data_IF_705674593782
#
_entry.id   IF_705674593782
#
_cell.length_a   1.000
_cell.length_b   1.000
_cell.length_c   1.000
_cell.angle_alpha   90.00
_cell.angle_beta   90.00
_cell.angle_gamma   90.00
#
_symmetry.space_group_name_H-M   'P 1'
#
loop_
_entity.id
_entity.type
_entity.pdbx_description
1 polymer ?
#
# COMPACT_ATOMS: atom_id res chain seq x y z
N UNK A 1 -15.03 -17.12 -5.95
CA UNK A 1 -13.91 -15.83 -6.53
C UNK A 1 -12.66 -16.06 -6.62
N UNK A 2 -12.06 -15.97 -7.17
CA UNK A 2 -10.27 -16.38 -6.87
C UNK A 2 -9.39 -15.14 -6.93
N UNK A 3 -8.35 -14.51 -6.15
CA UNK A 3 -7.63 -14.13 -5.58
C UNK A 3 -6.17 -14.55 -6.15
N UNK A 4 -5.51 -13.90 -6.83
CA UNK A 4 -3.76 -14.10 -6.73
C UNK A 4 -3.55 -12.79 -6.12
N UNK A 5 -2.16 -12.69 -4.81
CA UNK A 5 -1.56 -11.79 -4.02
C UNK A 5 -0.21 -11.88 -4.53
N UNK A 6 0.28 -10.65 -4.84
CA UNK A 6 2.02 -11.17 -5.43
C UNK A 6 2.55 -10.29 -3.75
N UNK A 7 3.52 -10.92 -3.39
CA UNK A 7 4.53 -10.52 -2.39
C UNK A 7 3.33 -10.84 -0.65
N UNK A 8 3.81 -11.71 -0.47
CA UNK A 8 3.50 -12.44 0.85
C UNK A 8 4.10 -11.54 2.65
N UNK A 9 3.97 -10.44 2.28
CA UNK A 9 4.68 -9.92 3.23
C UNK A 9 3.60 -9.49 4.28
N UNK A 10 4.57 -8.32 4.94
CA UNK A 10 3.55 -7.66 5.71
C UNK A 10 1.93 -7.25 5.65
N UNK A 11 1.72 -6.83 4.08
CA UNK A 11 0.23 -6.20 3.89
C UNK A 11 -0.30 -7.72 3.11
N UNK A 12 0.46 -7.84 2.03
CA UNK A 12 -0.38 -9.73 0.91
C UNK A 12 -0.40 -10.81 2.11
N UNK A 13 0.34 -11.10 2.98
CA UNK A 13 -0.17 -12.20 3.38
C UNK A 13 -1.25 -12.24 4.38
N UNK A 14 -1.37 -11.09 4.96
CA UNK A 14 -2.54 -10.44 5.92
C UNK A 14 -3.69 -10.80 4.99
N UNK A 15 -3.51 -9.38 4.19
CA UNK A 15 -5.13 -9.64 2.80
C UNK A 15 -5.80 -10.92 2.53
N UNK A 16 -4.45 -11.99 2.02
CA UNK A 16 -4.70 -13.34 1.48
C UNK A 16 -5.06 -13.64 1.95
N UNK A 17 -5.00 -14.54 3.85
CA UNK A 17 -5.95 -14.80 4.95
C UNK A 17 -7.48 -14.57 5.37
N UNK A 18 -6.98 -13.28 5.24
CA UNK A 18 -8.36 -12.84 4.99
C UNK A 18 -9.52 -13.18 4.37
N UNK A 19 -8.85 -13.16 3.34
CA UNK A 19 -9.84 -13.35 1.85
C UNK A 19 -10.27 -14.57 2.19
N UNK A 20 -8.98 -15.55 2.56
CA UNK A 20 -9.33 -17.28 2.31
C UNK A 20 -10.50 -17.39 3.55
N UNK A 21 -9.94 -16.72 4.70
CA UNK A 21 -11.47 -16.82 6.01
C UNK A 21 -12.78 -16.47 5.12
N UNK A 22 -13.09 -15.68 4.12
CA UNK A 22 -14.16 -14.98 3.55
C UNK A 22 -14.85 -16.56 2.85
N UNK A 23 -13.67 -16.91 2.68
CA UNK A 23 -14.42 -18.35 1.38
C UNK A 23 -13.84 -18.10 -0.37
N UNK A 24 -12.96 -17.16 -0.14
CA UNK A 24 -12.24 -16.73 -1.49
C UNK A 24 -11.20 -17.66 -1.45
N UNK A 25 -10.72 -18.43 -2.73
CA UNK A 25 -9.47 -18.72 -3.62
C UNK A 25 -8.54 -18.54 -3.52
N UNK A 26 -7.52 -18.12 -2.79
CA UNK A 26 -6.31 -17.41 -2.79
C UNK A 26 -5.06 -18.10 -3.04
N UNK A 27 -4.50 -17.60 -4.12
CA UNK A 27 -3.06 -18.55 -4.33
C UNK A 27 -1.98 -16.82 -4.54
N UNK A 28 -1.40 -17.45 -3.27
CA UNK A 28 -0.60 -15.97 -3.02
C UNK A 28 0.69 -16.59 -3.58
N UNK A 29 1.63 -15.36 -4.28
CA UNK A 29 2.92 -15.38 -4.91
C UNK A 29 4.24 -14.94 -4.30
N UNK A 30 5.22 -15.01 -3.89
CA UNK A 30 6.31 -14.48 -3.45
C UNK A 30 7.44 -15.17 -4.36
N UNK A 31 8.47 -14.96 -4.17
CA UNK A 31 9.80 -15.01 -4.56
C UNK A 31 10.75 -15.91 -3.49
N UNK A 32 10.46 -15.88 -2.36
CA UNK A 32 10.68 -16.32 -1.23
C UNK A 32 10.47 -17.62 -0.81
N UNK A 33 11.60 -18.65 -1.60
CA UNK A 33 10.49 -20.42 -1.07
C UNK A 33 10.52 -20.95 0.51
N UNK A 34 11.50 -19.86 0.75
CA UNK A 34 11.80 -20.21 2.40
C UNK A 34 9.86 -19.73 3.56
N UNK A 35 9.62 -18.82 3.03
CA UNK A 35 8.10 -18.14 3.13
C UNK A 35 7.37 -18.86 2.58
N UNK A 36 7.09 -19.60 1.05
CA UNK A 36 6.28 -20.18 0.51
C UNK A 36 6.52 -21.21 1.37
N UNK A 37 7.45 -22.18 1.81
CA UNK A 37 7.09 -23.37 2.28
C UNK A 37 6.99 -23.59 3.66
N UNK A 38 7.09 -22.49 4.38
CA UNK A 38 6.57 -22.30 5.87
C UNK A 38 5.12 -21.83 6.18
N UNK A 39 4.32 -21.31 5.04
CA UNK A 39 2.88 -20.91 4.71
C UNK A 39 2.20 -22.32 4.60
N UNK A 40 2.85 -22.95 3.66
CA UNK A 40 2.23 -23.92 2.96
C UNK A 40 1.96 -25.32 4.11
N UNK A 41 3.42 -25.24 4.44
CA UNK A 41 3.68 -26.34 5.80
C UNK A 41 2.37 -25.67 7.46
N UNK A 42 1.85 -24.63 7.30
CA UNK A 42 1.10 -24.47 8.36
C UNK A 42 2.68 -23.85 9.60
N UNK A 43 3.71 -23.59 9.27
CA UNK A 43 4.99 -23.21 10.55
C UNK A 43 4.78 -21.99 10.13
N UNK A 44 4.32 -20.97 9.23
CA UNK A 44 4.41 -19.37 9.31
C UNK A 44 4.60 -18.94 11.00
N UNK A 45 5.45 -18.42 11.18
CA UNK A 45 5.64 -17.56 12.46
C UNK A 45 5.03 -15.92 12.57
N UNK A 46 4.35 -15.07 13.14
CA UNK A 46 4.43 -13.59 12.83
C UNK A 46 4.86 -13.00 14.29
N UNK A 47 5.18 -11.85 14.18
CA UNK A 47 4.71 -10.92 15.39
C UNK A 47 3.78 -10.56 15.39
N UNK A 48 2.96 -10.18 14.33
CA UNK A 48 1.41 -9.45 14.87
C UNK A 48 0.48 -10.85 15.11
N UNK A 49 -0.73 -10.35 16.31
CA UNK A 49 -1.25 -11.29 17.27
C UNK A 49 -2.16 -12.19 16.03
N UNK A 50 -2.86 -13.01 16.23
CA UNK A 50 -3.80 -13.78 15.77
C UNK A 50 -3.69 -13.87 14.30
N UNK A 51 -2.23 -13.87 13.79
CA UNK A 51 -1.59 -14.21 12.25
C UNK A 51 -1.38 -15.17 11.67
N UNK A 52 -0.66 -15.77 12.91
CA UNK A 52 -0.09 -17.22 12.42
C UNK A 52 -1.30 -18.21 12.54
N UNK A 53 -2.46 -17.78 13.31
CA UNK A 53 -3.41 -18.70 13.36
C UNK A 53 -4.23 -18.56 11.99
N UNK A 54 -4.49 -17.25 11.64
CA UNK A 54 -5.03 -16.77 10.33
C UNK A 54 -4.88 -17.97 9.17
N UNK A 55 -3.83 -17.92 9.19
CA UNK A 55 -2.40 -18.08 7.70
C UNK A 55 -3.22 -19.44 7.97
N UNK A 56 -2.49 -20.65 9.13
CA UNK A 56 -2.81 -21.76 9.20
C UNK A 56 -3.89 -22.21 9.04
N UNK A 57 -5.25 -21.61 9.62
CA UNK A 57 -7.06 -22.16 9.16
C UNK A 57 -7.39 -21.80 7.68
N UNK A 58 -6.10 -20.83 7.03
CA UNK A 58 -6.92 -20.64 5.83
C UNK A 58 -6.02 -21.37 4.62
N UNK A 59 -5.03 -21.70 5.19
CA UNK A 59 -3.87 -23.34 4.66
C UNK A 59 -4.79 -24.36 4.70
N UNK A 60 -5.23 -24.48 6.28
CA UNK A 60 -6.00 -25.92 6.61
C UNK A 60 -7.13 -26.29 5.81
N UNK A 61 -8.15 -25.01 5.30
CA UNK A 61 -9.71 -24.91 4.51
C UNK A 61 -9.04 -25.39 2.95
N UNK A 62 -7.68 -25.24 2.75
CA UNK A 62 -7.40 -25.45 1.48
C UNK A 62 -7.97 -23.73 0.59
N UNK A 63 -8.09 -23.12 1.10
CA UNK A 63 -8.36 -21.45 0.49
C UNK A 63 -7.28 -20.51 0.16
N UNK A 64 -6.25 -21.01 0.57
CA UNK A 64 -4.88 -20.38 0.53
C UNK A 64 -4.01 -21.55 0.33
N UNK A 65 -3.13 -21.13 -1.07
CA UNK A 65 -1.91 -21.85 -1.59
C UNK A 65 -0.95 -20.65 -1.53
N UNK A 66 0.30 -20.76 -1.31
CA UNK A 66 1.38 -20.21 -1.57
C UNK A 66 2.16 -20.92 -2.97
N UNK A 67 2.92 -20.06 -3.69
CA UNK A 67 3.49 -20.85 -4.73
C UNK A 67 4.61 -19.57 -5.28
N UNK A 68 5.56 -19.81 -6.26
CA UNK A 68 6.77 -18.82 -6.67
C UNK A 68 6.29 -18.61 -8.20
N UNK A 69 4.66 -18.78 -8.58
CA UNK A 69 4.45 -18.76 -9.81
C UNK A 69 2.89 -18.34 -9.53
N UNK A 70 2.64 -17.21 -10.49
CA UNK A 70 0.69 -16.82 -10.53
C UNK A 70 0.45 -17.91 -10.83
N UNK A 71 -1.24 -17.68 -10.96
CA UNK A 71 -2.29 -18.69 -11.36
C UNK A 71 -3.52 -17.47 -11.76
N UNK A 72 -4.25 -18.52 -12.78
CA UNK A 72 -5.40 -17.44 -13.30
C UNK A 72 -6.29 -17.07 -12.29
N UNK A 73 -6.78 -15.85 -11.99
CA UNK A 73 -7.70 -15.12 -11.31
C UNK A 73 -8.83 -14.51 -11.55
N UNK A 74 -9.94 -13.97 -11.00
CA UNK A 74 -10.94 -12.89 -10.88
C UNK A 74 -10.20 -11.85 -10.50
N UNK A 75 -9.36 -11.30 -9.61
CA UNK A 75 -8.79 -10.33 -8.83
C UNK A 75 -7.02 -10.45 -8.67
N UNK A 76 -6.22 -9.53 -9.18
CA UNK A 76 -4.86 -9.73 -8.72
C UNK A 76 -4.52 -8.49 -7.77
N UNK A 77 -3.83 -8.60 -7.03
CA UNK A 77 -3.74 -7.70 -5.19
C UNK A 77 -2.00 -7.56 -5.74
N UNK A 78 -1.38 -6.79 -5.70
CA UNK A 78 0.25 -6.52 -5.78
C UNK A 78 0.45 -5.73 -4.83
N UNK A 79 0.89 -6.54 -3.56
CA UNK A 79 1.41 -5.58 -2.03
C UNK A 79 3.22 -6.07 -1.98
N UNK A 80 3.59 -6.04 -3.23
CA UNK A 80 5.03 -5.78 -3.38
C UNK A 80 5.95 -4.88 -2.69
N UNK A 81 7.28 -5.35 -2.12
CA UNK A 81 8.17 -3.87 -1.41
C UNK A 81 8.06 -2.92 -2.66
N UNK A 82 8.69 -1.59 -2.48
CA UNK A 82 8.85 -0.20 -3.35
C UNK A 82 10.31 -0.10 -2.28
N UNK A 83 10.92 -0.31 -2.32
CA UNK A 83 12.23 0.64 -1.59
C UNK A 83 12.41 1.75 -2.45
N UNK A 84 12.89 2.98 -1.50
CA UNK A 84 13.59 3.90 -1.85
C UNK A 84 15.09 3.60 -2.52
N UNK A 85 15.60 4.35 -3.82
CA UNK A 85 17.15 4.13 -4.04
C UNK A 85 17.86 4.88 -3.19
N UNK A 86 19.02 4.50 -3.24
CA UNK A 86 19.90 4.94 -2.44
C UNK A 86 20.47 6.89 -1.77
N UNK A 87 20.30 6.79 -3.81
CA UNK A 87 20.30 8.62 -3.64
C UNK A 87 19.06 9.50 -3.54
N UNK A 88 18.13 9.06 -2.55
CA UNK A 88 16.75 8.95 -2.37
C UNK A 88 15.95 9.55 -3.49
N UNK A 89 16.53 9.45 -5.03
CA UNK A 89 15.76 10.16 -6.20
C UNK A 89 14.55 9.20 -6.51
N UNK A 90 13.86 8.46 -6.11
CA UNK A 90 12.60 7.94 -5.91
C UNK A 90 12.62 6.24 -5.41
N UNK A 91 11.55 5.90 -6.12
CA UNK A 91 11.51 4.36 -5.62
C UNK A 91 11.70 3.31 -6.81
N UNK A 92 12.52 2.13 -6.23
CA UNK A 92 12.53 1.18 -6.96
C UNK A 92 11.03 0.38 -7.41
N UNK A 93 11.37 0.56 -8.69
CA UNK A 93 9.71 -0.37 -8.93
C UNK A 93 9.74 -1.63 -9.32
N UNK A 94 11.03 -2.04 -9.95
CA UNK A 94 11.39 -2.78 -10.53
C UNK A 94 10.32 -4.12 -9.82
N UNK A 95 10.10 -4.63 -8.65
CA UNK A 95 9.68 -5.45 -8.05
C UNK A 95 7.64 -5.36 -8.91
N UNK A 96 7.68 -4.42 -8.79
CA UNK A 96 6.04 -4.16 -9.15
C UNK A 96 5.71 -4.36 -11.03
N UNK A 97 6.99 -4.12 -11.16
CA UNK A 97 7.08 -4.64 -12.80
C UNK A 97 7.12 -5.97 -13.48
N UNK A 98 8.22 -6.40 -12.39
CA UNK A 98 7.77 -7.92 -12.38
C UNK A 98 6.56 -8.43 -11.38
N UNK A 99 5.82 -8.15 -11.44
CA UNK A 99 4.87 -8.79 -11.12
C UNK A 99 3.68 -8.40 -12.12
N UNK A 100 3.81 -7.12 -12.52
CA UNK A 100 3.28 -7.16 -14.10
C UNK A 100 3.58 -7.78 -15.37
N UNK A 101 4.98 -7.76 -15.24
CA UNK A 101 4.99 -8.91 -16.16
C UNK A 101 4.60 -10.61 -16.34
N UNK A 102 4.61 -11.06 -14.83
CA UNK A 102 4.13 -12.36 -14.55
C UNK A 102 2.65 -12.14 -14.57
N UNK A 103 2.06 -11.25 -14.19
CA UNK A 103 0.37 -11.72 -14.13
C UNK A 103 -0.29 -11.60 -15.87
N UNK A 104 0.37 -10.90 -16.12
CA UNK A 104 -0.20 -10.47 -17.77
C UNK A 104 -0.39 -11.81 -18.66
N UNK A 105 0.12 -12.76 -18.10
CA UNK A 105 0.53 -13.90 -19.26
C UNK A 105 -1.02 -14.69 -18.03
N UNK A 106 -1.73 -14.21 -17.27
CA UNK A 106 -3.21 -14.98 -16.94
C UNK A 106 -3.86 -13.98 -16.49
N UNK A 107 -3.70 -12.71 -17.79
CA UNK A 107 -5.07 -12.21 -17.15
C UNK A 107 -6.14 -12.27 -18.34
N UNK A 108 -7.09 -12.01 -18.39
CA UNK A 108 -8.58 -12.23 -18.95
C UNK A 108 -9.18 -10.68 -18.75
N UNK A 109 -10.28 -10.94 -19.93
CA UNK A 109 -11.16 -9.46 -19.91
C UNK A 109 -11.99 -9.74 -18.51
N UNK A 110 -12.55 -8.80 -18.26
CA UNK A 110 -13.25 -8.29 -16.81
C UNK A 110 -12.54 -8.63 -15.56
N UNK A 111 -11.13 -9.24 -15.23
CA UNK A 111 -10.11 -9.09 -14.38
C UNK A 111 -9.97 -7.55 -14.02
N UNK A 112 -9.64 -8.01 -12.64
CA UNK A 112 -9.65 -6.34 -11.49
C UNK A 112 -7.86 -6.81 -11.02
N UNK A 113 -7.32 -5.69 -11.59
CA UNK A 113 -5.73 -5.23 -10.61
C UNK A 113 -5.84 -4.15 -9.67
N UNK A 114 -4.97 -4.57 -8.07
CA UNK A 114 -5.46 -3.81 -7.35
C UNK A 114 -3.58 -3.65 -7.31
N UNK A 115 -3.42 -2.37 -7.12
CA UNK A 115 -2.21 -2.12 -6.53
C UNK A 115 -2.43 -1.57 -5.05
N UNK A 116 -1.59 -2.46 -3.92
CA UNK A 116 -2.05 -1.67 -2.29
C UNK A 116 -0.63 -1.47 -2.05
N UNK A 117 0.76 -1.67 -2.93
CA UNK A 117 1.98 -1.05 -2.40
C UNK A 117 1.87 0.36 -2.44
N UNK A 118 2.55 0.92 -1.63
CA UNK A 118 2.33 2.49 -1.37
C UNK A 118 3.90 2.60 -2.53
N UNK A 119 3.56 3.45 -3.59
CA UNK A 119 4.12 4.01 -4.36
C UNK A 119 4.41 5.92 -4.96
N UNK A 120 4.87 5.90 -5.64
CA UNK A 120 5.28 7.57 -6.22
C UNK A 120 3.80 7.55 -7.16
N UNK A 121 3.58 8.76 -7.21
CA UNK A 121 2.83 9.66 -8.00
C UNK A 121 2.50 8.78 -9.27
N UNK A 122 1.33 8.49 -9.70
CA UNK A 122 1.92 7.72 -11.62
C UNK A 122 1.97 6.84 -11.33
N UNK A 123 2.21 5.83 -10.77
CA UNK A 123 2.79 4.53 -10.53
C UNK A 123 1.41 3.61 -10.85
N UNK A 124 0.25 3.99 -11.04
CA UNK A 124 -0.88 2.73 -11.48
C UNK A 124 -0.78 2.81 -12.73
N UNK A 125 -0.75 4.53 -13.27
CA UNK A 125 -0.78 4.35 -14.79
C UNK A 125 0.33 4.23 -15.45
N UNK A 126 1.55 3.94 -14.98
CA UNK A 126 2.74 3.28 -15.57
C UNK A 126 2.47 1.72 -15.44
N UNK A 127 2.12 0.99 -14.66
CA UNK A 127 1.68 -0.25 -14.47
C UNK A 127 0.04 -0.59 -16.08
N UNK A 128 -0.33 0.24 -16.54
CA UNK A 128 -1.52 0.09 -17.37
C UNK A 128 -0.45 0.15 -18.55
N UNK A 129 0.54 0.90 -18.79
CA UNK A 129 1.65 1.15 -19.86
C UNK A 129 2.46 -0.35 -20.02
N UNK A 130 2.61 -0.46 -19.02
CA UNK A 130 3.33 -1.69 -18.95
C UNK A 130 2.34 -3.22 -19.13
N UNK A 131 1.33 -3.55 -18.65
CA UNK A 131 0.64 -4.66 -18.86
C UNK A 131 -0.28 -4.27 -20.56
N UNK A 132 -0.43 -3.10 -20.81
CA UNK A 132 -0.90 -2.74 -21.88
C UNK A 132 0.10 -3.23 -23.48
N UNK A 133 1.87 -3.00 -23.03
CA UNK A 133 2.81 -3.72 -24.08
C UNK A 133 2.69 -5.16 -23.67
N UNK A 134 2.67 -5.89 -22.89
CA UNK A 134 2.61 -7.23 -22.74
C UNK A 134 1.03 -7.95 -23.31
N UNK A 135 -0.15 -7.21 -23.48
CA UNK A 135 -1.39 -7.76 -23.54
C UNK A 135 -2.03 -6.54 -24.43
N UNK A 136 -1.71 -6.53 -25.88
CA UNK A 136 -2.16 -5.55 -26.72
C UNK A 136 -3.45 -5.93 -26.68
N UNK A 137 -3.76 -7.02 -26.79
CA UNK A 137 -4.89 -7.76 -27.30
C UNK A 137 -6.41 -6.97 -25.63
N UNK A 138 -5.31 -6.71 -24.71
CA UNK A 138 -6.14 -5.98 -23.70
C UNK A 138 -6.71 -4.76 -23.22
N UNK A 139 -7.72 -4.16 -22.91
CA UNK A 139 -7.72 -2.95 -22.73
C UNK A 139 -7.86 -2.18 -21.22
N UNK A 140 -6.79 -1.42 -20.77
CA UNK A 140 -6.54 -1.15 -19.46
C UNK A 140 -7.07 0.22 -19.03
N UNK A 141 -7.88 0.56 -18.45
CA UNK A 141 -7.95 1.50 -18.26
C UNK A 141 -7.82 2.73 -19.16
N UNK A 142 -8.98 2.86 -19.87
CA UNK A 142 -9.21 4.07 -21.00
C UNK A 142 -10.41 4.47 -20.91
N UNK A 143 -10.30 6.20 -20.29
CA UNK A 143 -11.58 6.91 -20.78
C UNK A 143 -12.46 6.75 -21.48
N UNK A 144 -12.19 6.68 -22.39
CA UNK A 144 -12.50 6.85 -23.77
C UNK A 144 -13.83 5.79 -24.68
N UNK A 145 -13.55 4.51 -23.98
CA UNK A 145 -13.89 3.27 -24.06
C UNK A 145 -15.13 3.19 -23.09
N UNK A 146 -16.13 2.83 -23.78
CA UNK A 146 -17.20 3.11 -23.56
C UNK A 146 -17.47 1.86 -22.27
N UNK A 147 -18.18 1.65 -20.93
CA UNK A 147 -18.78 0.08 -20.13
C UNK A 147 -18.62 -0.77 -20.80
N UNK A 148 -18.65 -0.91 -22.31
CA UNK A 148 -19.53 -1.72 -23.45
C UNK A 148 -18.24 -2.53 -23.58
N UNK A 149 -16.70 -2.09 -23.32
CA UNK A 149 -15.78 -3.24 -24.12
C UNK A 149 -15.56 -4.40 -23.49
N UNK A 150 -15.47 -5.39 -24.24
CA UNK A 150 -15.27 -7.00 -23.78
C UNK A 150 -14.16 -7.04 -23.63
N UNK A 151 -12.87 -6.56 -23.92
CA UNK A 151 -11.64 -7.04 -24.07
C UNK A 151 -11.23 -5.87 -22.64
N UNK A 152 -11.80 -5.42 -21.35
CA UNK A 152 -11.65 -4.27 -20.36
C UNK A 152 -11.10 -5.54 -19.52
N UNK A 153 -9.85 -4.86 -18.49
CA UNK A 153 -9.30 -4.73 -17.26
C UNK A 153 -9.22 -3.87 -16.57
N UNK A 154 -9.43 -3.72 -15.48
CA UNK A 154 -9.74 -2.78 -14.15
C UNK A 154 -8.74 -2.45 -13.80
N UNK A 155 -8.02 -1.63 -13.35
CA UNK A 155 -6.92 -1.44 -12.53
C UNK A 155 -6.96 0.04 -11.62
N UNK A 156 -6.88 -0.25 -10.54
CA UNK A 156 -7.00 0.78 -9.14
C UNK A 156 -5.72 0.60 -8.25
N UNK A 157 -5.61 1.59 -7.46
CA UNK A 157 -4.59 1.91 -6.46
C UNK A 157 -5.39 1.88 -4.87
N UNK A 158 -5.05 1.00 -4.29
CA UNK A 158 -6.14 1.47 -3.26
C UNK A 158 -4.91 0.89 -1.66
N UNK A 159 -4.03 2.02 -1.20
CA UNK A 159 -3.28 2.16 -0.25
C UNK A 159 -3.60 1.14 0.89
N UNK A 160 -2.47 0.75 1.59
CA UNK A 160 -2.65 0.04 2.99
C UNK A 160 -2.33 1.09 4.15
N UNK A 161 -3.18 0.94 4.90
CA UNK A 161 -3.04 1.91 6.39
C UNK A 161 -2.65 1.36 7.52
N UNK A 162 -2.65 0.18 7.72
CA UNK A 162 -2.17 -1.12 9.25
C UNK A 162 -1.27 -0.20 10.02
N UNK A 163 -1.58 -0.34 11.22
CA UNK A 163 -0.53 -0.10 12.11
C UNK A 163 -0.17 -1.59 13.07
N UNK A 164 1.31 -2.03 13.02
CA UNK A 164 1.34 -2.96 13.78
C UNK A 164 1.25 -3.46 14.91
N UNK A 165 0.91 -4.27 15.64
CA UNK A 165 0.04 -4.82 16.33
C UNK A 165 -1.61 -4.88 16.61
N UNK A 166 -2.22 -4.35 15.18
CA UNK A 166 -3.63 -4.12 15.40
C UNK A 166 -3.77 -4.69 13.85
N UNK A 167 -3.12 -4.80 13.27
CA UNK A 167 -2.97 -5.24 11.34
C UNK A 167 -4.38 -5.84 11.16
N UNK A 168 -5.13 -7.24 11.70
CA UNK A 168 -6.25 -8.16 11.49
C UNK A 168 -7.63 -6.98 11.82
N UNK A 169 -8.03 -6.46 12.80
CA UNK A 169 -8.71 -5.11 13.05
C UNK A 169 -8.80 -4.40 12.05
N UNK A 170 -7.33 -3.63 11.59
CA UNK A 170 -7.44 -2.24 11.18
C UNK A 170 -7.81 -2.62 9.23
N UNK A 171 -7.40 -4.02 9.01
CA UNK A 171 -7.59 -4.33 7.54
C UNK A 171 -9.49 -4.52 7.21
N UNK A 172 -9.67 -4.67 8.73
CA UNK A 172 -11.38 -4.65 8.40
C UNK A 172 -12.38 -3.53 8.27
N UNK A 173 -11.80 -2.57 9.67
CA UNK A 173 -12.38 -1.24 10.49
C UNK A 173 -11.93 -0.03 9.61
N UNK A 174 -10.77 0.07 8.98
CA UNK A 174 -10.08 0.70 8.30
C UNK A 174 -11.10 1.83 7.60
N UNK A 175 -11.29 3.10 7.24
CA UNK A 175 -11.90 3.66 5.89
C UNK A 175 -10.09 3.29 4.52
N UNK A 176 -11.20 2.89 3.35
CA UNK A 176 -10.37 3.03 2.56
C UNK A 176 -10.77 3.90 1.41
N UNK A 177 -9.29 4.69 0.53
CA UNK A 177 -9.15 5.38 -0.24
C UNK A 177 -8.80 4.37 -2.04
N UNK A 178 -10.21 4.27 -2.76
CA UNK A 178 -9.81 3.47 -4.14
C UNK A 178 -9.84 4.44 -4.81
N UNK A 179 -8.84 4.46 -5.84
CA UNK A 179 -8.20 5.45 -7.11
C UNK A 179 -7.99 4.58 -8.05
N UNK A 180 -9.57 4.68 -8.44
CA UNK A 180 -9.22 3.96 -10.31
C UNK A 180 -8.55 5.16 -11.02
N UNK A 181 -7.64 3.92 -12.16
CA UNK A 181 -7.46 4.59 -13.45
C UNK A 181 -8.11 5.35 -14.52
N UNK A 182 -9.69 5.24 -13.55
CA UNK A 182 -11.20 5.62 -14.32
C UNK A 182 -11.99 5.04 -13.73
N UNK A 183 -13.04 5.54 -13.86
CA UNK A 183 -14.46 5.52 -12.62
C UNK A 183 -15.07 4.02 -12.42
N UNK A 184 -15.43 3.15 -13.95
CA UNK A 184 -15.24 1.75 -13.32
C UNK A 184 -14.15 0.97 -12.21
N UNK A 185 -13.24 1.01 -12.99
CA UNK A 185 -12.05 0.62 -12.17
C UNK A 185 -11.90 1.11 -10.26
N UNK A 186 -12.36 2.36 -10.40
CA UNK A 186 -12.35 2.55 -8.81
C UNK A 186 -13.38 1.94 -8.30
N UNK A 187 -14.83 1.61 -9.23
CA UNK A 187 -16.08 1.17 -8.58
C UNK A 187 -15.97 -0.14 -8.45
N UNK A 188 -15.45 -0.97 -9.43
CA UNK A 188 -14.91 -2.44 -8.90
C UNK A 188 -14.47 -2.77 -8.37
N UNK A 189 -13.17 -1.81 -7.37
CA UNK A 189 -12.29 -2.41 -6.57
C UNK A 189 -13.05 -2.07 -5.10
N UNK A 190 -14.01 -1.08 -5.41
CA UNK A 190 -14.93 -0.51 -4.29
C UNK A 190 -15.68 -1.69 -4.27
N UNK A 191 -16.21 -2.16 -5.15
CA UNK A 191 -17.38 -3.48 -4.70
C UNK A 191 -16.49 -5.25 -4.14
N UNK A 192 -15.37 -5.25 -4.47
CA UNK A 192 -14.49 -6.15 -3.75
C UNK A 192 -14.32 -5.45 -2.64
N UNK A 193 -13.77 -4.82 -2.02
CA UNK A 193 -13.61 -3.89 -0.76
C UNK A 193 -14.59 -4.34 0.05
N UNK A 194 -16.07 -3.36 -0.17
CA UNK A 194 -17.43 -3.72 0.15
C UNK A 194 -17.71 -5.02 0.65
N UNK A 195 -17.14 -6.14 0.30
CA UNK A 195 -17.42 -7.12 0.80
C UNK A 195 -17.03 -7.97 2.04
N UNK A 196 -15.82 -7.31 2.36
CA UNK A 196 -15.30 -7.58 3.44
C UNK A 196 -14.73 -6.30 4.68
N UNK A 197 -14.55 -4.98 3.87
CA UNK A 197 -14.34 -4.07 4.44
C UNK A 197 -15.57 -3.35 5.62
N UNK A 198 -15.29 -2.81 6.60
CA UNK A 198 -16.33 -2.58 7.63
C UNK A 198 -16.36 -0.84 7.11
N UNK A 199 -15.50 -0.06 7.01
CA UNK A 199 -14.99 1.41 7.07
C UNK A 199 -15.68 2.21 5.56
N UNK A 200 -15.72 3.10 5.64
CA UNK A 200 -15.85 3.88 4.40
C UNK A 200 -14.89 3.40 3.50
N UNK A 201 -15.49 3.77 1.92
CA UNK A 201 -14.28 3.55 0.96
C UNK A 201 -15.06 4.84 0.09
N UNK A 202 -14.14 5.66 0.09
CA UNK A 202 -13.85 6.97 -0.65
C UNK A 202 -13.05 6.05 -2.23
N UNK A 203 -14.41 6.91 -2.94
CA UNK A 203 -13.42 6.81 -4.16
C UNK A 203 -13.16 8.16 -4.80
N UNK A 204 -11.54 7.70 -5.67
CA UNK A 204 -10.71 8.92 -6.56
C UNK A 204 -10.67 8.40 -7.34
N UNK A 205 -9.31 9.23 -8.16
CA UNK A 205 -8.62 8.63 -9.84
C UNK A 205 -7.28 7.90 -8.97
N UNK A 206 -6.48 7.22 -9.29
CA UNK A 206 -5.66 6.67 -8.77
C UNK A 206 -4.24 7.27 -8.16
N UNK A 207 -3.49 9.04 -9.06
CA UNK A 207 -2.90 10.09 -8.54
C UNK A 207 -3.24 10.27 -6.89
N UNK A 208 -4.60 10.60 -7.27
CA UNK A 208 -4.73 11.05 -5.88
C UNK A 208 -4.97 10.61 -4.66
N UNK A 209 -5.22 9.13 -4.86
CA UNK A 209 -5.31 7.52 -4.27
C UNK A 209 -3.62 7.43 -3.82
N UNK A 210 -2.79 7.71 -4.61
CA UNK A 210 -1.03 7.29 -4.07
C UNK A 210 -0.43 8.81 -3.76
N UNK A 211 -0.64 9.73 -3.96
CA UNK A 211 -0.25 11.35 -3.14
C UNK A 211 -0.93 11.36 -1.98
N UNK A 212 -2.67 10.68 -1.93
CA UNK A 212 -2.86 10.56 -0.23
C UNK A 212 -2.61 10.39 0.48
N UNK A 213 -1.86 8.59 0.35
CA UNK A 213 -1.18 7.91 0.98
C UNK A 213 0.03 8.10 1.64
N UNK A 214 1.22 9.26 0.39
CA UNK A 214 2.12 9.32 1.24
C UNK A 214 1.72 10.81 1.76
N UNK A 215 0.83 11.66 1.77
CA UNK A 215 0.78 13.30 2.47
C UNK A 215 0.50 12.89 3.78
N UNK A 216 -0.40 11.60 4.12
CA UNK A 216 -0.24 11.52 5.56
C UNK A 216 0.75 11.09 6.61
N UNK A 217 1.62 10.55 5.34
CA UNK A 217 3.06 9.75 6.13
C UNK A 217 3.93 11.20 6.09
N UNK A 218 4.32 12.09 5.02
CA UNK A 218 4.76 13.35 5.10
C UNK A 218 4.46 14.55 5.81
N UNK A 219 3.15 14.35 6.13
CA UNK A 219 2.41 15.22 7.24
C UNK A 219 3.09 14.76 8.70
N UNK A 220 3.17 13.75 9.40
CA UNK A 220 3.61 13.46 10.73
C UNK A 220 5.02 13.52 10.46
N UNK A 221 5.70 13.04 9.33
CA UNK A 221 7.29 13.08 9.29
C UNK A 221 7.27 14.89 9.19
N UNK A 222 6.95 16.25 9.13
CA UNK A 222 6.96 17.33 8.91
C UNK A 222 6.48 17.92 10.27
N UNK A 223 5.67 17.04 10.80
CA UNK A 223 5.42 17.56 12.69
C UNK A 223 6.34 17.04 13.23
N UNK A 224 6.80 15.76 13.05
CA UNK A 224 8.23 15.09 14.21
C UNK A 224 10.20 16.42 14.05
N UNK A 225 9.94 16.35 12.60
CA UNK A 225 10.87 17.60 12.24
C UNK A 225 10.83 18.68 13.24
N UNK A 226 9.25 19.59 12.95
CA UNK A 226 9.07 21.02 13.63
C UNK A 226 9.63 20.49 15.40
N UNK A 227 9.15 19.43 15.49
CA UNK A 227 9.09 19.26 17.48
C UNK A 227 11.08 19.01 17.33
N UNK A 228 11.25 18.31 16.93
CA UNK A 228 13.03 18.01 16.88
C UNK A 228 13.77 19.44 17.30
N UNK A 229 13.54 20.37 15.60
CA UNK A 229 14.07 21.74 15.51
C UNK A 229 13.55 22.54 16.85
N UNK A 230 12.28 22.45 17.30
CA UNK A 230 12.07 23.72 18.90
C UNK A 230 12.87 22.96 19.82
N UNK A 231 12.90 21.51 19.97
CA UNK A 231 13.90 20.57 20.81
C UNK A 231 15.07 21.50 20.53
N UNK A 232 16.33 21.46 20.07
CA UNK A 232 17.24 21.61 19.67
C UNK A 232 17.32 23.17 19.88
N UNK A 233 16.56 24.45 19.88
CA UNK A 233 15.94 25.49 19.47
C UNK A 233 15.98 26.19 21.09
N UNK A 234 15.07 25.32 21.97
CA UNK A 234 15.02 25.08 22.97
C UNK A 234 16.15 24.88 24.61
N UNK A 235 16.62 23.90 23.61
CA UNK A 235 18.62 23.58 24.20
C UNK A 235 19.57 24.59 24.40
N UNK A 236 19.06 25.22 23.47
CA UNK A 236 20.09 26.57 22.96
C UNK A 236 19.81 28.07 23.77
N UNK A 237 18.21 27.86 24.37
CA UNK A 237 18.01 28.57 24.90
C UNK A 237 17.76 28.47 26.68
N UNK A 238 18.24 27.54 27.39
CA UNK A 238 17.62 26.59 28.44
C UNK A 238 16.26 26.57 29.17
N UNK A 239 15.23 26.09 27.72
CA UNK A 239 13.72 25.83 28.22
C UNK A 239 13.64 24.44 28.23
N UNK A 240 12.37 24.23 28.92
CA UNK A 240 12.00 22.53 28.43
C UNK A 240 10.86 22.88 27.67
N UNK A 241 11.17 21.74 26.47
CA UNK A 241 10.73 21.83 25.49
C UNK A 241 9.42 20.67 25.68
N UNK A 242 9.31 20.01 26.68
CA UNK A 242 8.37 19.20 26.91
C UNK A 242 7.39 19.90 27.30
N UNK A 243 7.76 21.11 28.58
CA UNK A 243 6.71 22.56 28.95
C UNK A 243 6.61 23.21 27.98
N UNK A 244 7.17 23.35 27.17
CA UNK A 244 6.88 24.05 26.00
C UNK A 244 5.25 23.40 24.95
N UNK A 245 5.48 21.93 24.57
CA UNK A 245 4.87 21.20 23.71
C UNK A 245 3.72 21.42 24.73
N UNK A 246 3.15 20.73 25.78
CA UNK A 246 2.20 20.72 26.64
C UNK A 246 1.69 21.95 26.73
N UNK A 247 2.20 23.29 26.92
CA UNK A 247 1.58 24.04 27.00
C UNK A 247 0.74 24.99 25.33
N UNK A 248 1.54 24.64 24.66
CA UNK A 248 0.92 24.87 23.52
C UNK A 248 0.11 24.38 22.72
N UNK A 249 0.35 23.05 23.11
CA UNK A 249 -1.19 21.73 22.75
C UNK A 249 -2.13 22.07 23.69
N UNK A 250 -2.34 23.38 24.74
CA UNK A 250 -3.54 23.37 25.63
C UNK A 250 -4.61 24.33 24.26
N UNK A 251 -3.72 24.98 23.17
CA UNK A 251 -4.20 25.60 22.29
C UNK A 251 -5.12 24.85 21.21
N UNK A 252 -6.46 25.18 21.20
CA UNK A 252 -7.42 24.39 20.59
C UNK A 252 -7.30 23.85 19.30
N UNK A 253 -6.18 24.78 18.14
CA UNK A 253 -5.82 24.33 16.80
C UNK A 253 -4.26 23.86 17.22
N UNK A 254 -3.70 24.01 18.03
CA UNK A 254 -2.51 23.54 17.96
C UNK A 254 -2.11 21.62 18.34
N UNK A 255 -1.61 20.45 17.82
CA UNK A 255 -1.29 19.62 18.86
C UNK A 255 -0.04 19.02 17.62
N UNK A 256 0.65 19.55 18.71
CA UNK A 256 2.75 19.62 18.19
C UNK A 256 2.93 17.42 18.36
N UNK A 257 3.58 17.18 17.96
CA UNK A 257 3.89 15.72 18.05
C UNK A 257 5.40 16.16 19.30
N UNK A 258 5.98 14.75 19.88
CA UNK A 258 6.90 15.12 20.73
C UNK A 258 7.92 14.76 20.02
N UNK A 259 9.61 15.50 20.22
CA UNK A 259 10.87 15.38 19.84
C UNK A 259 11.00 13.77 20.01
N UNK A 260 12.15 13.44 18.80
CA UNK A 260 12.67 12.18 19.14
C UNK A 260 14.44 12.12 18.67
N UNK A 261 14.61 10.87 18.46
CA UNK A 261 16.31 10.85 18.24
C UNK A 261 16.08 10.50 17.05
N UNK A 262 15.04 10.98 16.28
CA UNK A 262 14.99 10.67 14.70
C UNK A 262 13.89 9.91 14.00
N UNK A 263 13.57 9.51 13.29
CA UNK A 263 12.74 9.14 12.20
C UNK A 263 13.18 7.97 11.58
N UNK A 264 12.56 6.77 11.97
CA UNK A 264 13.14 5.09 11.23
C UNK A 264 11.78 4.70 11.07
N UNK A 265 12.23 3.42 10.64
CA UNK A 265 10.91 2.85 9.78
C UNK A 265 11.27 2.22 8.30
N UNK A 266 10.02 1.81 7.70
CA UNK A 266 10.09 1.52 5.98
C UNK A 266 8.78 2.62 5.82
N UNK A 267 8.20 3.51 6.60
CA UNK A 267 7.15 4.41 6.04
C UNK A 267 7.32 5.82 5.92
N UNK A 268 7.53 6.57 7.11
CA UNK A 268 7.92 7.53 7.52
C UNK A 268 8.90 8.46 6.85
N UNK A 269 9.87 7.48 7.62
CA UNK A 269 11.74 7.57 7.09
C UNK A 269 11.54 7.41 5.19
N UNK A 270 10.53 7.09 4.30
CA UNK A 270 10.95 6.56 2.41
C UNK A 270 9.66 7.44 2.63
N UNK A 271 8.20 7.72 2.61
CA UNK A 271 7.17 7.78 1.51
C UNK A 271 7.80 9.69 1.00
N UNK A 272 7.34 10.39 2.44
CA UNK A 272 8.14 11.82 1.75
C UNK A 272 9.17 11.67 0.62
N UNK A 273 10.19 11.00 0.67
CA UNK A 273 10.79 11.05 -0.67
C UNK A 273 10.41 10.91 -2.01
N UNK A 274 9.34 10.05 -2.06
CA UNK A 274 8.23 9.86 -2.99
C UNK A 274 7.81 10.87 -3.00
N UNK A 275 7.43 11.86 -2.72
CA UNK A 275 7.00 13.06 -2.92
C UNK A 275 7.77 13.81 -3.76
N UNK A 276 9.36 14.24 -2.91
CA UNK A 276 10.21 14.79 -3.08
C UNK A 276 10.32 14.67 -4.78
N UNK A 277 10.52 13.45 -4.92
CA UNK A 277 10.82 12.50 -6.27
C UNK A 277 9.68 13.07 -7.03
N UNK A 278 8.28 13.03 -6.56
CA UNK A 278 7.65 13.38 -7.78
C UNK A 278 7.62 15.04 -8.25
N UNK A 279 7.76 15.95 -7.44
CA UNK A 279 8.14 17.76 -7.32
C UNK A 279 8.99 18.18 -6.72
N UNK A 280 10.17 17.86 -7.50
CA UNK A 280 11.66 18.42 -6.39
C UNK A 280 11.50 19.73 -6.31
N UNK A 281 10.85 20.21 -7.48
CA UNK A 281 11.21 21.92 -7.42
C UNK A 281 10.10 22.80 -6.30
N UNK A 282 9.18 21.92 -5.72
CA UNK A 282 7.95 22.70 -5.17
C UNK A 282 7.81 22.07 -3.61
N UNK A 283 8.25 20.66 -3.49
CA UNK A 283 8.54 19.68 -1.97
C UNK A 283 9.32 20.14 -1.05
N UNK A 284 9.88 21.42 -0.72
CA UNK A 284 11.06 22.04 0.03
C UNK A 284 10.64 21.53 1.32
N UNK A 285 9.60 22.08 1.68
CA UNK A 285 9.41 22.28 3.15
C UNK A 285 9.64 20.57 3.39
N UNK A 286 9.07 19.46 2.61
CA UNK A 286 8.92 17.68 2.72
C UNK A 286 10.31 17.68 2.93
N UNK A 287 11.24 17.62 1.91
CA UNK A 287 12.68 17.84 1.85
C UNK A 287 13.45 17.93 2.86
N UNK A 288 13.09 19.64 3.67
CA UNK A 288 14.31 19.97 4.41
C UNK A 288 13.80 19.03 5.99
N UNK A 289 12.34 18.75 5.90
CA UNK A 289 12.09 18.33 7.37
C UNK A 289 12.93 16.34 7.31
N UNK A 290 12.72 16.16 6.03
CA UNK A 290 13.92 14.71 5.94
C UNK A 290 15.04 14.81 6.43
N UNK A 291 15.39 15.95 6.55
CA UNK A 291 17.17 16.62 6.46
C UNK A 291 17.41 17.17 8.18
N UNK A 292 16.24 18.00 8.84
CA UNK A 292 16.59 17.83 10.17
C UNK A 292 16.40 16.65 11.30
#
# INVERSE_FOLDING_TARGET
MKVCVFGLGYVGLPTGALLATKGMQVHGVDTNPALIEAINGGTFVSAEPDLDLLVKSAVGSGNLVASGEPSEADIFILAVPTPVYDDKCGADLSAIKAACKALSGHLAPGNLIILESTVPIGTTEQMAVWIGAARPDLTIGKSDVGANDDNRVYLAHCPERVLPGRLMQELLENDRTVGGIDRPSAERARDFYAAFVRGDIALSNARTAELSKLTENAYRDVNIAFANELSMICDELDIDVWEVIELANKHPRVNMLMPSAGVGGHCIAVDPWFIVASAPDRANLIRVAREV
#
